data_IF_572902953169
#
_entry.id   IF_572902953169
#
_cell.length_a   1.000
_cell.length_b   1.000
_cell.length_c   1.000
_cell.angle_alpha   90.00
_cell.angle_beta   90.00
_cell.angle_gamma   90.00
#
_symmetry.space_group_name_H-M   'P 1'
#
loop_
_entity.id
_entity.type
_entity.pdbx_description
1 polymer ?
#
# COMPACT_ATOMS: atom_id res chain seq x y z
N UNK A 1 43.74 71.58 -11.91
CA UNK A 1 43.43 72.68 -13.48
C UNK A 1 42.84 71.57 -14.22
N UNK A 2 41.59 71.75 -15.01
CA UNK A 2 41.18 70.71 -15.76
C UNK A 2 40.39 69.46 -14.89
N UNK A 3 39.19 69.69 -15.96
CA UNK A 3 37.97 70.59 -16.71
C UNK A 3 36.40 70.25 -15.77
N UNK A 4 35.80 71.04 -15.59
CA UNK A 4 34.44 71.15 -15.77
C UNK A 4 33.84 70.29 -16.86
N UNK A 5 32.54 69.60 -16.29
CA UNK A 5 31.50 69.65 -17.83
C UNK A 5 30.17 69.49 -17.02
N UNK A 6 29.57 70.21 -16.46
CA UNK A 6 28.09 70.43 -16.52
C UNK A 6 27.13 69.98 -18.14
N UNK A 7 26.50 68.87 -17.82
CA UNK A 7 25.46 68.49 -18.48
C UNK A 7 24.31 68.33 -17.47
N UNK A 8 23.19 69.19 -17.57
CA UNK A 8 21.69 69.28 -16.96
C UNK A 8 20.96 68.68 -18.37
N UNK A 9 19.54 67.85 -17.80
CA UNK A 9 18.61 67.81 -18.73
C UNK A 9 18.05 66.06 -18.08
N UNK A 10 17.34 66.38 -16.96
CA UNK A 10 15.96 66.45 -17.00
C UNK A 10 15.13 64.89 -17.20
N UNK A 11 14.65 64.21 -15.86
CA UNK A 11 13.67 63.54 -15.88
C UNK A 11 13.70 62.12 -16.21
N UNK A 12 13.88 61.21 -15.41
CA UNK A 12 12.48 60.25 -15.18
C UNK A 12 12.75 59.28 -13.71
N UNK A 13 12.30 59.95 -12.48
CA UNK A 13 12.71 59.07 -11.56
C UNK A 13 11.45 58.37 -11.61
N UNK A 14 11.91 56.59 -12.42
CA UNK A 14 11.33 55.44 -12.43
C UNK A 14 11.71 54.84 -10.86
N UNK A 15 11.76 54.71 -9.68
CA UNK A 15 11.43 54.34 -8.46
C UNK A 15 10.22 53.47 -8.74
N UNK A 16 10.56 51.95 -9.34
CA UNK A 16 9.54 51.09 -8.94
C UNK A 16 10.30 49.78 -8.17
N UNK A 17 10.33 49.99 -7.10
CA UNK A 17 10.86 48.87 -6.03
C UNK A 17 9.52 48.05 -6.12
N UNK A 18 9.42 47.05 -7.14
CA UNK A 18 8.75 46.41 -7.29
C UNK A 18 8.58 45.46 -5.81
N UNK A 19 8.40 45.16 -5.01
CA UNK A 19 7.92 44.58 -3.73
C UNK A 19 7.41 43.29 -4.44
N UNK A 20 8.02 42.38 -4.42
CA UNK A 20 7.06 41.06 -4.76
C UNK A 20 6.62 40.60 -3.59
N UNK A 21 5.29 40.93 -3.23
CA UNK A 21 4.71 40.71 -2.43
C UNK A 21 3.80 39.65 -3.45
N UNK A 22 4.24 38.24 -2.61
CA UNK A 22 3.94 36.97 -3.05
C UNK A 22 2.82 37.19 -2.17
N UNK A 23 2.33 36.79 -3.53
CA UNK A 23 0.56 36.55 -3.05
C UNK A 23 0.63 34.97 -2.64
N UNK A 24 0.44 34.76 -1.31
CA UNK A 24 0.50 33.47 -0.97
C UNK A 24 -1.09 33.13 -1.32
N UNK A 25 -1.39 32.54 -2.20
CA UNK A 25 -2.33 32.02 -2.74
C UNK A 25 -2.86 30.95 -1.42
N UNK A 26 -3.66 31.09 -0.72
CA UNK A 26 -3.83 29.99 -0.14
C UNK A 26 -5.01 29.14 -0.62
N UNK A 27 -4.79 28.48 -1.15
CA UNK A 27 -5.55 27.03 -2.10
C UNK A 27 -5.87 26.77 -0.91
N UNK A 28 -7.37 27.21 -0.77
CA UNK A 28 -8.64 26.93 -0.08
C UNK A 28 -8.88 25.26 -0.27
N UNK A 29 -7.99 23.82 0.60
CA UNK A 29 -8.06 22.91 0.77
C UNK A 29 -9.42 22.64 0.89
N UNK A 30 -10.05 22.49 -0.42
CA UNK A 30 -11.15 21.83 -0.46
C UNK A 30 -11.19 20.16 0.09
N UNK A 31 -11.64 20.26 1.37
CA UNK A 31 -11.29 18.63 1.86
C UNK A 31 -12.72 18.08 2.48
N UNK A 32 -13.45 18.24 1.76
CA UNK A 32 -14.81 17.60 1.99
C UNK A 32 -15.23 16.74 0.87
N UNK A 33 -13.95 15.48 0.86
CA UNK A 33 -14.57 14.52 0.54
C UNK A 33 -14.17 13.58 1.47
N UNK A 34 -15.00 12.94 2.13
CA UNK A 34 -14.72 11.85 3.32
C UNK A 34 -14.17 10.77 2.63
N UNK A 35 -13.37 10.61 3.11
CA UNK A 35 -12.07 9.60 2.30
C UNK A 35 -12.62 8.40 2.99
N UNK A 36 -12.79 7.18 2.06
CA UNK A 36 -13.46 6.01 2.29
C UNK A 36 -12.27 5.45 2.48
N UNK A 37 -12.40 3.93 3.30
CA UNK A 37 -10.90 3.49 4.44
C UNK A 37 -11.65 1.95 4.16
N UNK A 38 -10.32 1.01 4.49
CA UNK A 38 -10.59 -0.07 4.48
C UNK A 38 -9.49 -0.43 5.73
N UNK A 39 -9.98 -1.53 6.15
CA UNK A 39 -9.42 -1.52 8.02
C UNK A 39 -8.52 -3.04 7.35
N UNK A 40 -7.23 -3.16 7.56
CA UNK A 40 -6.34 -3.91 7.48
C UNK A 40 -5.85 -4.66 8.46
N UNK A 41 -5.91 -6.28 8.96
CA UNK A 41 -5.47 -6.57 10.19
C UNK A 41 -4.22 -8.09 9.40
N UNK A 42 -3.29 -8.28 10.10
CA UNK A 42 -2.36 -8.93 10.10
C UNK A 42 -1.28 -9.55 11.49
N UNK A 43 -0.82 -10.88 11.19
CA UNK A 43 -0.62 -11.32 12.22
C UNK A 43 -1.01 -12.67 12.99
N UNK A 44 -0.65 -13.29 14.22
CA UNK A 44 -0.90 -15.03 14.75
C UNK A 44 -1.72 -14.87 15.66
N UNK A 45 -2.59 -15.71 16.00
CA UNK A 45 -3.62 -16.06 17.05
C UNK A 45 -3.08 -15.34 18.61
N UNK A 46 -1.77 -14.63 18.55
CA UNK A 46 -0.96 -13.61 19.48
C UNK A 46 -1.63 -12.05 19.45
N UNK A 47 -0.36 -11.95 18.28
CA UNK A 47 -0.66 -11.00 17.93
C UNK A 47 -1.06 -10.49 17.00
N UNK A 48 -2.17 -9.35 16.41
CA UNK A 48 -2.40 -8.95 15.64
C UNK A 48 -1.99 -7.11 15.30
N UNK A 49 -1.58 -6.73 14.11
CA UNK A 49 -1.30 -5.55 13.72
C UNK A 49 -2.51 -4.94 13.03
N UNK A 50 -2.72 -3.85 12.77
CA UNK A 50 -3.83 -3.07 12.49
C UNK A 50 -3.41 -2.14 11.93
N UNK A 51 -3.99 -1.86 10.55
CA UNK A 51 -3.90 -0.47 9.57
C UNK A 51 -5.00 -0.36 8.83
N UNK A 52 -5.23 1.12 8.65
CA UNK A 52 -6.19 2.06 7.84
C UNK A 52 -6.03 2.10 6.18
N UNK A 53 -6.19 1.95 5.28
CA UNK A 53 -5.97 2.04 3.58
C UNK A 53 -6.77 2.64 3.35
N UNK A 54 -6.79 4.13 2.31
CA UNK A 54 -7.44 4.47 1.67
C UNK A 54 -8.16 3.53 0.76
N UNK A 55 -9.59 3.60 0.62
CA UNK A 55 -10.23 2.96 -0.27
C UNK A 55 -10.54 3.65 -1.88
N UNK A 56 -10.39 2.73 -2.91
CA UNK A 56 -10.81 3.22 -4.20
C UNK A 56 -11.28 2.27 -5.01
N UNK A 57 -11.85 2.53 -6.26
CA UNK A 57 -12.50 1.40 -6.75
C UNK A 57 -11.50 0.47 -7.90
N UNK A 58 -11.82 -0.35 -7.52
CA UNK A 58 -11.37 -2.06 -7.60
C UNK A 58 -9.93 -2.36 -7.17
N UNK A 59 -9.64 -1.31 -5.77
CA UNK A 59 -8.29 -1.79 -4.60
C UNK A 59 -8.68 -3.62 -4.50
N UNK A 60 -7.90 -4.55 -4.34
CA UNK A 60 -7.90 -5.72 -4.40
C UNK A 60 -7.44 -6.14 -2.67
N UNK A 61 -7.43 -6.87 -2.14
CA UNK A 61 -7.27 -7.60 -1.06
C UNK A 61 -5.98 -7.70 -0.54
N UNK A 62 -5.21 -8.05 -1.76
CA UNK A 62 -3.70 -8.28 -1.78
C UNK A 62 -2.94 -6.46 -2.09
N UNK A 63 -3.39 -5.99 -2.98
CA UNK A 63 -3.56 -4.78 -2.80
C UNK A 63 -3.29 -3.63 -1.64
N UNK A 64 -4.57 -4.14 -1.13
CA UNK A 64 -5.02 -3.27 0.49
C UNK A 64 -3.64 -3.54 1.27
N UNK A 65 -3.18 -5.37 1.39
CA UNK A 65 -2.05 -5.58 2.36
C UNK A 65 -1.16 -4.86 1.98
N UNK A 66 -0.51 -4.94 0.65
CA UNK A 66 0.50 -4.35 0.30
C UNK A 66 0.54 -2.77 0.83
N UNK A 67 -0.38 -2.15 0.67
CA UNK A 67 -0.25 -0.97 1.31
C UNK A 67 -0.31 -0.19 2.70
N UNK A 68 -0.46 -1.54 3.62
CA UNK A 68 -0.80 -1.75 4.91
C UNK A 68 0.64 -2.39 5.43
N UNK A 69 1.89 -3.03 4.73
CA UNK A 69 2.57 -3.70 5.15
C UNK A 69 3.57 -3.95 4.03
N UNK A 70 4.90 -4.42 4.77
CA UNK A 70 5.83 -5.10 3.68
C UNK A 70 5.19 -6.76 2.83
N UNK A 71 4.95 -6.73 1.90
CA UNK A 71 4.60 -8.09 1.47
C UNK A 71 5.63 -8.76 0.55
N UNK A 72 5.81 -10.02 0.35
CA UNK A 72 6.64 -10.73 -0.53
C UNK A 72 5.95 -11.58 -0.92
N UNK A 73 5.46 -11.87 -2.19
CA UNK A 73 4.64 -12.81 -3.23
C UNK A 73 5.95 -13.77 -3.87
N UNK A 74 5.04 -15.35 -3.82
CA UNK A 74 5.34 -16.40 -5.19
C UNK A 74 4.22 -16.53 -6.19
N UNK A 75 4.35 -15.97 -7.21
CA UNK A 75 3.75 -16.49 -8.22
C UNK A 75 3.74 -17.72 -8.84
N UNK A 76 2.66 -18.77 -8.60
CA UNK A 76 2.76 -20.05 -9.28
C UNK A 76 1.29 -19.88 -10.34
N UNK A 77 1.68 -20.36 -11.65
CA UNK A 77 0.98 -20.44 -12.84
C UNK A 77 -0.21 -19.03 -12.60
N UNK A 78 -1.38 -19.00 -12.55
CA UNK A 78 -2.41 -17.81 -12.57
C UNK A 78 -2.59 -17.64 -11.22
N UNK A 79 -1.86 -18.18 -9.99
CA UNK A 79 -1.85 -18.03 -9.09
C UNK A 79 -0.66 -17.05 -8.21
N UNK A 80 -1.00 -15.77 -7.20
CA UNK A 80 -0.27 -15.28 -6.52
C UNK A 80 -0.45 -16.01 -5.17
N UNK A 81 0.53 -16.25 -4.58
CA UNK A 81 0.69 -16.56 -2.81
C UNK A 81 1.01 -15.61 -2.13
N UNK A 82 0.96 -15.17 -1.00
CA UNK A 82 1.73 -14.32 -0.07
C UNK A 82 2.22 -15.08 0.94
N UNK A 83 4.09 -15.13 0.83
CA UNK A 83 4.98 -16.33 1.84
C UNK A 83 5.61 -15.01 2.38
N UNK A 84 5.32 -13.77 2.67
CA UNK A 84 5.75 -12.95 3.74
C UNK A 84 5.22 -12.12 4.16
N UNK A 85 4.88 -11.34 5.34
CA UNK A 85 4.45 -9.88 5.49
C UNK A 85 5.31 -9.72 6.80
N UNK A 86 5.34 -8.33 6.74
CA UNK A 86 6.64 -8.03 7.76
C UNK A 86 7.82 -8.91 7.88
N UNK A 87 8.35 -9.78 6.92
CA UNK A 87 9.30 -10.47 7.34
C UNK A 87 9.39 -11.68 8.10
N UNK A 88 7.81 -12.03 8.07
CA UNK A 88 7.37 -13.25 8.49
C UNK A 88 7.08 -14.52 7.65
N UNK A 89 7.64 -15.23 7.35
CA UNK A 89 7.75 -16.05 6.05
C UNK A 89 6.81 -17.71 6.34
N UNK A 90 6.73 -17.54 5.18
CA UNK A 90 5.65 -18.84 5.20
C UNK A 90 7.11 -20.15 5.32
N UNK A 91 6.43 -21.55 5.83
CA UNK A 91 7.15 -22.64 5.53
C UNK A 91 6.24 -23.86 4.76
N UNK A 92 5.94 -23.73 4.04
CA UNK A 92 5.11 -25.32 2.90
C UNK A 92 5.28 -25.85 3.76
N UNK A 93 4.02 -26.31 3.84
CA UNK A 93 3.52 -27.68 5.05
C UNK A 93 3.42 -27.41 6.36
N UNK A 94 3.97 -26.49 6.76
CA UNK A 94 4.33 -26.34 8.09
C UNK A 94 3.14 -24.88 8.67
N UNK A 95 3.52 -23.54 7.90
CA UNK A 95 3.09 -22.59 8.54
C UNK A 95 2.35 -21.97 6.80
N UNK A 96 1.17 -21.18 7.07
CA UNK A 96 0.91 -20.08 5.87
C UNK A 96 -0.37 -18.67 6.12
N UNK A 97 0.18 -17.90 5.41
CA UNK A 97 -0.94 -16.94 5.27
C UNK A 97 -2.09 -17.41 4.90
N UNK A 98 -3.35 -16.96 5.83
CA UNK A 98 -4.96 -17.25 5.37
C UNK A 98 -5.66 -15.67 5.34
N UNK A 99 -5.97 -15.75 4.51
CA UNK A 99 -7.40 -14.04 4.66
C UNK A 99 -8.63 -14.51 4.94
N UNK A 100 -9.38 -13.36 5.53
CA UNK A 100 -10.81 -13.26 5.95
C UNK A 100 -11.05 -11.95 4.91
N UNK A 101 -12.14 -11.66 4.81
CA UNK A 101 -12.65 -10.11 4.68
C UNK A 101 -14.33 -10.49 5.24
N UNK A 102 -14.51 -9.61 6.04
CA UNK A 102 -15.30 -9.11 6.66
C UNK A 102 -15.98 -10.88 7.94
N UNK A 103 -14.85 -11.48 8.23
CA UNK A 103 -14.52 -12.31 9.57
C UNK A 103 -15.19 -14.11 8.47
N UNK A 104 -15.20 -14.06 6.82
CA UNK A 104 -15.70 -14.86 6.57
C UNK A 104 -14.72 -15.23 5.06
N UNK A 105 -14.04 -16.53 5.14
CA UNK A 105 -13.44 -17.28 4.28
C UNK A 105 -13.96 -17.28 2.72
N UNK A 106 -13.00 -15.97 1.89
CA UNK A 106 -13.55 -15.63 0.27
C UNK A 106 -13.54 -17.00 -0.41
N UNK A 107 -14.47 -16.84 -1.21
CA UNK A 107 -14.17 -18.00 -2.60
C UNK A 107 -12.61 -17.66 -3.50
N UNK A 108 -12.58 -16.13 -3.98
CA UNK A 108 -11.74 -15.81 -4.62
C UNK A 108 -10.28 -16.01 -4.12
N UNK A 109 -9.45 -15.46 -4.41
CA UNK A 109 -7.99 -14.88 -4.39
C UNK A 109 -7.57 -13.46 -3.92
N UNK A 110 -6.74 -13.55 -3.48
CA UNK A 110 -6.55 -11.88 -2.49
C UNK A 110 -6.43 -11.15 -3.59
N UNK A 111 -5.35 -11.79 -4.85
CA UNK A 111 -5.38 -10.37 -5.88
C UNK A 111 -6.42 -10.15 -7.31
N UNK A 112 -7.38 -10.87 -6.76
CA UNK A 112 -8.67 -11.18 -7.42
C UNK A 112 -10.07 -10.40 -6.68
N UNK A 113 -10.00 -10.33 -5.52
CA UNK A 113 -11.28 -9.70 -4.27
C UNK A 113 -10.93 -8.32 -4.21
N UNK A 114 -11.54 -8.21 -5.05
CA UNK A 114 -12.16 -6.37 -4.95
C UNK A 114 -12.61 -5.94 -3.53
N UNK A 115 -12.68 -5.16 -2.97
CA UNK A 115 -12.68 -4.71 -1.47
C UNK A 115 -13.88 -3.94 -2.12
N UNK A 116 -14.79 -3.64 -1.06
CA UNK A 116 -16.08 -2.41 -0.78
C UNK A 116 -15.24 -1.51 0.64
N UNK A 117 -15.89 0.10 0.03
CA UNK A 117 -15.37 0.47 1.79
C UNK A 117 -16.23 0.28 2.75
N UNK A 118 -15.26 0.40 3.91
CA UNK A 118 -15.38 -0.43 5.40
C UNK A 118 -14.98 -1.72 5.11
N UNK A 119 -15.07 -2.56 4.70
CA UNK A 119 -14.47 -3.40 4.34
C UNK A 119 -13.27 -4.17 5.80
N UNK A 120 -13.11 -5.18 5.87
CA UNK A 120 -12.29 -5.53 7.17
C UNK A 120 -11.30 -6.53 7.10
N UNK A 121 -10.29 -6.44 6.15
CA UNK A 121 -9.54 -7.96 5.77
C UNK A 121 -9.00 -8.33 6.97
N UNK A 122 -8.72 -9.49 7.59
CA UNK A 122 -7.49 -10.25 7.99
C UNK A 122 -6.27 -11.28 7.80
N UNK A 123 -5.98 -10.98 7.66
CA UNK A 123 -4.63 -12.20 7.30
C UNK A 123 -4.35 -12.74 8.96
N UNK A 124 -4.33 -14.04 8.76
CA UNK A 124 -3.43 -15.05 9.80
C UNK A 124 -2.91 -15.97 9.29
N UNK A 125 -1.51 -15.81 10.07
CA UNK A 125 -0.46 -16.69 10.09
C UNK A 125 -0.65 -18.02 11.08
N UNK A 126 -1.07 -19.02 10.25
CA UNK A 126 -1.28 -20.36 11.10
C UNK A 126 -0.56 -21.73 10.42
N UNK A 127 -0.73 -22.59 11.18
CA UNK A 127 -0.36 -24.01 10.87
C UNK A 127 -1.23 -23.92 9.65
N UNK A 128 -0.27 -24.02 8.05
CA UNK A 128 -0.68 -24.97 6.79
C UNK A 128 -1.69 -26.19 6.66
N UNK A 129 -2.41 -25.57 6.02
CA UNK A 129 -3.62 -27.36 6.21
C UNK A 129 -3.88 -27.73 4.37
N UNK A 130 -3.31 -26.61 4.00
CA UNK A 130 -3.74 -26.80 2.20
C UNK A 130 -2.47 -27.77 1.47
N UNK A 131 -1.03 -27.04 1.53
CA UNK A 131 -0.40 -27.84 0.94
C UNK A 131 0.42 -29.28 1.59
N UNK A 132 0.15 -29.52 2.57
CA UNK A 132 0.66 -31.18 3.07
C UNK A 132 -0.36 -31.92 1.94
N UNK A 133 -1.85 -31.50 1.66
CA UNK A 133 -2.76 -32.13 1.25
C UNK A 133 -2.00 -32.65 -0.32
N UNK A 134 -1.40 -31.77 -0.95
CA UNK A 134 -1.24 -31.94 -1.94
C UNK A 134 0.18 -32.86 -2.63
N UNK A 135 1.13 -32.67 -1.36
CA UNK A 135 2.23 -33.30 -1.43
C UNK A 135 1.83 -35.14 -1.42
N UNK A 136 0.53 -35.62 -0.90
CA UNK A 136 0.13 -37.06 -0.41
C UNK A 136 0.22 -37.86 -1.80
N UNK A 137 -0.01 -37.20 -2.50
CA UNK A 137 -0.89 -37.93 -3.57
C UNK A 137 0.84 -38.16 -4.60
N UNK A 138 2.06 -37.65 -4.23
CA UNK A 138 3.24 -37.47 -4.68
C UNK A 138 4.38 -38.18 -4.67
N UNK A 139 4.25 -38.92 -3.54
CA UNK A 139 5.38 -39.20 -3.01
C UNK A 139 5.23 -40.59 -2.72
N UNK A 140 4.75 -41.59 -3.63
CA UNK A 140 5.11 -43.00 -4.13
C UNK A 140 5.86 -43.33 -5.32
N UNK A 141 6.88 -42.79 -5.24
CA UNK A 141 7.97 -43.25 -5.95
C UNK A 141 9.98 -42.84 -5.27
N UNK A 142 10.47 -43.39 -5.01
CA UNK A 142 11.51 -45.00 -4.90
C UNK A 142 11.96 -45.00 -3.74
N UNK A 143 12.12 -46.05 -3.06
CA UNK A 143 12.88 -46.63 -1.94
C UNK A 143 12.60 -48.03 -1.87
N UNK A 144 12.66 -49.01 -3.00
CA UNK A 144 13.09 -50.19 -3.41
C UNK A 144 14.44 -50.31 -3.83
N UNK A 145 15.56 -50.59 -2.95
CA UNK A 145 16.80 -51.10 -3.67
C UNK A 145 17.29 -51.98 -2.29
#
# INVERSE_FOLDING_TARGET
MKHFKIISILSIALLISCTEKAAKETVLADTDATQQYITVQWGDSTTIETSTVTWYEGITALTALQNAAIVETHPVEKHIFVTSINGKQTQRGITAWYYTVNRKSPDKLAFRNQLQVNDTIKWIFKKDVCSPKFDSVHCKSESNK
#
